data_IF_617137236935
#
_entry.id   IF_617137236935
#
_cell.length_a   1.000
_cell.length_b   1.000
_cell.length_c   1.000
_cell.angle_alpha   90.00
_cell.angle_beta   90.00
_cell.angle_gamma   90.00
#
_symmetry.space_group_name_H-M   'P 1'
#
loop_
_entity.id
_entity.type
_entity.pdbx_description
1 polymer ?
#
# COMPACT_ATOMS: atom_id res chain seq x y z
N UNK A 1 -2.68 -35.94 -36.54
CA UNK A 1 -2.47 -35.47 -35.25
C UNK A 1 -2.59 -36.33 -34.34
N UNK A 2 -1.58 -36.52 -33.57
CA UNK A 2 -0.92 -37.34 -32.56
C UNK A 2 -1.07 -36.87 -31.00
N UNK A 3 -2.71 -37.44 -30.46
CA UNK A 3 -2.80 -36.82 -29.49
C UNK A 3 -1.81 -37.14 -28.11
N UNK A 4 -0.97 -36.36 -27.64
CA UNK A 4 -0.10 -36.86 -26.82
C UNK A 4 -0.88 -37.64 -25.54
N UNK A 5 -0.68 -38.79 -25.35
CA UNK A 5 -1.30 -39.86 -24.13
C UNK A 5 -1.31 -38.84 -22.89
N UNK A 6 -2.02 -38.98 -21.73
CA UNK A 6 -2.11 -38.19 -20.54
C UNK A 6 -1.12 -38.99 -19.78
N UNK A 7 -0.48 -40.04 -20.28
CA UNK A 7 0.86 -40.52 -19.48
C UNK A 7 2.51 -40.01 -20.02
N UNK A 8 2.73 -39.60 -21.12
CA UNK A 8 3.18 -38.00 -21.79
C UNK A 8 3.18 -36.84 -21.47
N UNK A 9 2.02 -36.24 -21.34
CA UNK A 9 2.27 -35.35 -20.61
C UNK A 9 2.04 -35.00 -18.64
N UNK A 10 1.70 -36.56 -18.42
CA UNK A 10 2.58 -36.20 -16.78
C UNK A 10 4.01 -36.34 -16.94
N UNK A 11 4.24 -37.47 -17.81
CA UNK A 11 5.64 -37.39 -17.90
C UNK A 11 6.80 -36.20 -18.05
N UNK A 12 6.15 -35.35 -19.41
CA UNK A 12 6.83 -34.54 -18.94
C UNK A 12 6.58 -33.10 -18.12
N UNK A 13 6.11 -33.39 -17.58
CA UNK A 13 5.36 -32.39 -16.35
C UNK A 13 6.52 -32.63 -15.19
N UNK A 14 6.30 -33.78 -15.30
CA UNK A 14 7.75 -34.74 -13.59
C UNK A 14 8.69 -34.66 -14.36
N UNK A 15 9.14 -34.79 -15.68
CA UNK A 15 10.45 -33.83 -15.91
C UNK A 15 11.09 -32.76 -15.92
N UNK A 16 10.32 -31.50 -16.50
CA UNK A 16 10.21 -30.43 -15.86
C UNK A 16 10.35 -29.88 -14.42
N UNK A 17 9.52 -30.58 -13.35
CA UNK A 17 9.69 -30.64 -12.21
C UNK A 17 11.33 -30.90 -12.09
N UNK A 18 11.72 -31.96 -11.80
CA UNK A 18 12.99 -32.69 -11.61
C UNK A 18 14.15 -31.70 -12.22
N UNK A 19 13.78 -31.13 -13.52
CA UNK A 19 15.02 -30.41 -13.90
C UNK A 19 15.07 -28.90 -13.26
N UNK A 20 14.01 -28.35 -12.93
CA UNK A 20 13.46 -27.71 -12.14
C UNK A 20 14.37 -27.35 -10.98
N UNK A 21 13.91 -28.58 -10.03
CA UNK A 21 14.11 -28.83 -8.87
C UNK A 21 15.98 -29.23 -8.78
N UNK A 22 16.34 -29.64 -10.00
CA UNK A 22 17.89 -30.09 -9.95
C UNK A 22 18.71 -28.31 -10.48
N UNK A 23 18.08 -27.71 -11.23
CA UNK A 23 18.13 -26.49 -11.20
C UNK A 23 18.56 -25.70 -10.41
N UNK A 24 17.43 -25.34 -9.76
CA UNK A 24 17.35 -24.89 -8.42
C UNK A 24 18.07 -25.15 -6.92
N UNK A 25 18.49 -26.47 -6.88
CA UNK A 25 19.44 -26.94 -5.80
C UNK A 25 21.04 -26.81 -6.14
N UNK A 26 21.63 -26.52 -7.74
CA UNK A 26 22.59 -26.41 -8.11
C UNK A 26 22.99 -25.26 -8.21
N UNK A 27 22.17 -23.98 -8.24
CA UNK A 27 21.98 -22.57 -7.92
C UNK A 27 22.16 -22.26 -6.54
N UNK A 28 21.20 -23.11 -5.41
CA UNK A 28 21.55 -22.87 -4.24
C UNK A 28 22.87 -22.80 -3.58
N UNK A 29 23.31 -24.03 -4.14
CA UNK A 29 24.24 -24.64 -3.64
C UNK A 29 26.09 -23.78 -3.78
N UNK A 30 25.92 -22.87 -5.25
CA UNK A 30 26.82 -21.74 -5.82
C UNK A 30 26.85 -20.60 -4.97
N UNK A 31 25.40 -20.00 -4.47
CA UNK A 31 25.47 -20.13 -3.69
C UNK A 31 25.76 -19.42 -1.81
N UNK A 32 25.29 -20.35 -1.34
CA UNK A 32 25.88 -20.93 -0.34
C UNK A 32 27.48 -20.93 -0.45
N UNK A 33 28.03 -21.80 -1.41
CA UNK A 33 29.68 -21.56 -1.14
C UNK A 33 30.05 -20.46 -1.83
N UNK A 34 29.34 -19.50 -2.12
CA UNK A 34 29.82 -18.18 -3.05
C UNK A 34 29.87 -17.38 -1.12
N UNK A 35 28.72 -17.23 -0.30
CA UNK A 35 28.68 -16.23 0.69
C UNK A 35 28.74 -17.22 1.67
N UNK A 36 29.49 -18.22 1.95
CA UNK A 36 29.71 -19.03 2.71
C UNK A 36 28.53 -19.27 4.20
N UNK A 37 27.53 -19.91 3.14
CA UNK A 37 26.33 -19.82 3.89
C UNK A 37 26.64 -21.43 4.25
N UNK A 38 26.01 -22.02 5.64
CA UNK A 38 25.28 -23.40 6.27
C UNK A 38 24.07 -23.60 5.26
N UNK A 39 23.40 -24.77 5.81
CA UNK A 39 22.17 -25.26 5.97
C UNK A 39 21.54 -24.39 7.01
N UNK A 40 22.44 -24.49 8.31
CA UNK A 40 21.51 -24.20 9.66
C UNK A 40 21.61 -22.68 9.34
N UNK A 41 22.50 -21.83 8.56
CA UNK A 41 21.97 -20.46 8.31
C UNK A 41 21.15 -20.27 8.22
N UNK A 42 20.74 -20.85 7.18
CA UNK A 42 19.86 -20.98 6.11
C UNK A 42 18.02 -21.38 7.31
N UNK A 43 17.86 -21.90 8.02
CA UNK A 43 17.28 -22.69 9.07
C UNK A 43 17.18 -21.69 9.99
N UNK A 44 17.97 -21.02 10.40
CA UNK A 44 18.31 -19.61 10.90
C UNK A 44 17.55 -18.23 10.76
N UNK A 45 17.88 -17.82 9.44
CA UNK A 45 16.95 -17.12 8.75
C UNK A 45 15.92 -17.37 8.51
N UNK A 46 15.03 -18.37 8.25
CA UNK A 46 13.71 -18.65 8.11
C UNK A 46 12.96 -18.34 9.67
N UNK A 47 13.70 -18.67 10.80
CA UNK A 47 13.46 -18.25 11.97
C UNK A 47 13.46 -16.88 12.22
N UNK A 48 14.19 -15.99 11.81
CA UNK A 48 14.39 -14.49 11.85
C UNK A 48 13.74 -13.99 11.33
N UNK A 49 13.20 -14.67 9.88
CA UNK A 49 11.97 -13.75 8.88
C UNK A 49 10.81 -14.10 9.45
N UNK A 50 10.83 -15.05 10.09
CA UNK A 50 9.02 -15.20 11.40
C UNK A 50 8.77 -14.57 12.10
N UNK A 51 10.16 -14.42 13.26
CA UNK A 51 10.39 -13.54 14.29
C UNK A 51 9.87 -12.20 13.90
N UNK A 52 10.75 -11.86 13.06
CA UNK A 52 10.34 -10.34 12.17
C UNK A 52 8.81 -10.05 11.85
N UNK A 53 8.77 -11.03 10.64
CA UNK A 53 7.06 -11.11 10.09
C UNK A 53 5.76 -11.02 11.77
N UNK A 54 6.56 -12.05 12.48
CA UNK A 54 5.20 -11.99 13.78
C UNK A 54 5.53 -10.43 14.04
N UNK A 55 6.78 -9.85 14.44
CA UNK A 55 6.74 -8.57 14.71
C UNK A 55 6.27 -7.57 14.10
N UNK A 56 5.79 -7.33 12.68
CA UNK A 56 4.75 -6.87 11.77
C UNK A 56 3.85 -6.98 12.09
N UNK A 57 2.97 -7.64 13.06
CA UNK A 57 1.50 -7.58 13.31
C UNK A 57 1.06 -6.35 13.39
N UNK A 58 -0.07 -6.38 12.62
CA UNK A 58 -1.24 -4.57 13.13
C UNK A 58 -1.26 -4.51 15.10
N UNK A 59 -1.32 -2.98 15.09
CA UNK A 59 -1.35 -2.96 16.35
C UNK A 59 -2.35 -3.68 17.05
N UNK A 60 -2.42 -3.84 18.40
CA UNK A 60 -3.58 -4.52 19.60
C UNK A 60 -5.05 -3.69 18.91
N UNK A 61 -5.95 -4.96 18.88
CA UNK A 61 -7.32 -4.46 18.60
C UNK A 61 -8.14 -3.08 18.94
N UNK A 62 -7.06 -2.62 20.04
CA UNK A 62 -7.62 -1.64 21.69
C UNK A 62 -6.47 -0.37 20.61
N UNK A 63 -5.81 -0.19 20.62
CA UNK A 63 -5.05 0.40 19.44
C UNK A 63 -5.08 0.84 17.82
N UNK A 64 -6.01 0.08 17.35
CA UNK A 64 -6.97 0.19 15.99
C UNK A 64 -8.01 1.01 16.27
N UNK A 65 -8.90 0.65 17.76
CA UNK A 65 -9.74 1.41 17.73
C UNK A 65 -9.05 2.85 18.30
N UNK A 66 -8.39 3.34 19.11
CA UNK A 66 -7.49 4.56 19.43
C UNK A 66 -7.31 5.32 18.34
N UNK A 67 -6.74 4.51 17.38
CA UNK A 67 -6.53 5.26 15.93
C UNK A 67 -7.45 5.63 15.35
N UNK A 68 -8.48 4.92 15.10
CA UNK A 68 -9.64 5.23 14.69
C UNK A 68 -10.34 6.72 15.24
N UNK A 69 -10.67 6.31 16.83
CA UNK A 69 -11.01 7.42 16.87
C UNK A 69 -10.59 8.70 16.52
N UNK A 70 -9.52 8.49 17.10
CA UNK A 70 -8.86 9.71 16.31
C UNK A 70 -9.14 10.49 14.65
N UNK A 71 -8.67 9.64 14.03
CA UNK A 71 -9.56 9.83 12.84
C UNK A 71 -10.82 10.31 12.49
N UNK A 72 -12.09 9.31 13.29
CA UNK A 72 -13.09 10.44 13.35
C UNK A 72 -13.50 11.50 14.43
N UNK A 73 -12.51 11.98 15.60
CA UNK A 73 -12.35 13.36 16.19
C UNK A 73 -11.89 14.40 14.67
N UNK A 74 -11.11 14.47 13.91
CA UNK A 74 -10.39 14.67 12.89
C UNK A 74 -11.52 15.01 11.61
N UNK A 75 -12.32 13.57 11.76
CA UNK A 75 -13.75 14.35 10.66
C UNK A 75 -14.63 15.16 11.38
N UNK A 76 -14.99 14.85 12.58
CA UNK A 76 -16.14 15.66 13.19
C UNK A 76 -15.23 17.30 13.29
N UNK A 77 -14.06 17.39 12.94
CA UNK A 77 -13.25 18.92 13.75
C UNK A 77 -13.56 19.53 12.06
N UNK A 78 -13.41 18.44 11.01
CA UNK A 78 -13.52 18.92 9.37
C UNK A 78 -14.89 19.06 9.16
N UNK A 79 -15.92 18.90 9.87
CA UNK A 79 -17.11 18.67 9.47
C UNK A 79 -17.60 20.33 9.46
N UNK A 80 -17.08 21.07 8.92
CA UNK A 80 -17.01 22.33 8.69
C UNK A 80 -19.07 22.84 8.17
N UNK A 81 -19.56 22.42 8.79
CA UNK A 81 -21.10 22.64 8.82
C UNK A 81 -21.64 23.79 8.66
N UNK A 82 -20.40 24.91 9.34
CA UNK A 82 -20.76 26.48 9.14
C UNK A 82 -19.84 27.12 7.85
N UNK A 83 -19.22 26.55 7.20
CA UNK A 83 -18.93 26.67 5.43
C UNK A 83 -19.67 26.12 4.65
N UNK A 84 -20.04 24.71 5.02
CA UNK A 84 -21.16 24.20 4.44
C UNK A 84 -22.99 24.95 3.95
N UNK A 85 -22.86 25.42 5.71
CA UNK A 85 -23.87 26.60 5.49
C UNK A 85 -23.83 27.80 4.65
N UNK A 86 -22.74 28.29 5.11
CA UNK A 86 -22.37 29.84 4.38
C UNK A 86 -22.20 29.49 2.53
N UNK A 87 -21.94 28.31 2.26
CA UNK A 87 -22.01 28.05 0.76
C UNK A 87 -23.57 28.15 0.03
N UNK A 88 -24.18 27.84 1.09
CA UNK A 88 -25.86 27.14 0.44
C UNK A 88 -26.34 28.46 0.89
N UNK A 89 -26.01 28.99 1.91
CA UNK A 89 -26.50 30.97 2.11
C UNK A 89 -26.04 31.59 0.93
N UNK A 90 -25.22 31.63 0.69
CA UNK A 90 -24.41 32.32 -0.87
C UNK A 90 -25.12 32.27 -2.23
N UNK A 91 -25.24 30.54 -2.13
CA UNK A 91 -25.62 30.26 -3.48
C UNK A 91 -26.93 30.51 -3.90
N UNK A 92 -27.81 30.57 -2.35
CA UNK A 92 -29.20 30.96 -2.75
C UNK A 92 -29.01 33.03 -2.88
N UNK A 93 -28.16 33.54 -2.47
CA UNK A 93 -27.78 34.84 -2.70
C UNK A 93 -27.48 35.44 -3.92
N UNK A 94 -26.60 34.57 -5.29
CA UNK A 94 -26.23 35.17 -5.48
C UNK A 94 -27.12 34.85 -6.91
N UNK A 95 -28.06 34.35 -6.72
CA UNK A 95 -29.04 33.70 -8.09
C UNK A 95 -29.39 35.23 -9.00
N UNK A 96 -29.16 34.85 -9.83
CA UNK A 96 -29.47 35.74 -11.27
C UNK A 96 -30.98 35.70 -11.72
N UNK A 97 -32.09 36.85 -11.26
CA UNK A 97 -33.35 36.30 -11.13
C UNK A 97 -34.05 36.39 -12.61
N UNK A 98 -33.15 35.27 -13.69
CA UNK A 98 -33.27 35.37 -14.94
C UNK A 98 -34.30 34.46 -15.40
N UNK A 99 -34.32 32.85 -14.49
CA UNK A 99 -35.04 31.73 -14.76
C UNK A 99 -35.40 31.20 -13.75
N UNK A 100 -36.58 30.39 -13.32
CA UNK A 100 -37.37 29.80 -12.18
C UNK A 100 -36.64 28.48 -12.49
N UNK A 101 -36.13 28.21 -13.38
CA UNK A 101 -35.07 27.02 -13.62
C UNK A 101 -34.05 26.82 -12.75
N UNK A 102 -33.17 27.78 -13.04
CA UNK A 102 -32.01 28.15 -12.39
C UNK A 102 -32.45 28.32 -10.82
N UNK A 103 -33.51 29.15 -10.42
CA UNK A 103 -33.73 29.11 -9.18
C UNK A 103 -33.98 27.61 -8.18
N UNK A 104 -34.48 26.84 -8.98
CA UNK A 104 -35.05 25.51 -8.70
C UNK A 104 -33.60 24.69 -8.37
N UNK A 105 -32.92 24.62 -9.33
CA UNK A 105 -31.39 24.16 -9.41
C UNK A 105 -30.58 24.49 -7.98
N UNK A 106 -30.01 25.63 -8.47
CA UNK A 106 -30.03 26.84 -7.34
C UNK A 106 -30.02 26.24 -5.74
N UNK A 107 -31.97 26.31 -5.38
CA UNK A 107 -32.10 25.72 -4.05
C UNK A 107 -31.75 24.17 -3.96
N UNK A 108 -32.41 23.18 -4.84
CA UNK A 108 -31.64 21.93 -5.03
C UNK A 108 -30.63 21.63 -4.43
N UNK A 109 -29.13 21.94 -4.77
CA UNK A 109 -27.81 22.07 -4.83
C UNK A 109 -27.66 22.34 -3.13
N UNK A 110 -28.04 23.60 -3.05
CA UNK A 110 -27.64 24.02 -1.66
C UNK A 110 -28.44 23.39 -0.49
N UNK A 111 -29.83 22.74 -1.18
CA UNK A 111 -30.55 21.62 -0.07
C UNK A 111 -29.04 20.46 0.02
N UNK A 112 -29.48 19.86 -0.70
CA UNK A 112 -27.93 18.88 -0.75
C UNK A 112 -27.22 19.16 -0.67
N UNK A 113 -26.24 19.90 -0.29
CA UNK A 113 -25.17 20.11 0.43
C UNK A 113 -25.06 20.55 1.90
N UNK A 114 -26.16 20.99 1.96
CA UNK A 114 -26.49 20.98 4.08
C UNK A 114 -26.91 19.52 4.53
N UNK A 115 -27.71 18.81 3.96
CA UNK A 115 -28.07 17.93 4.24
C UNK A 115 -27.27 16.58 3.99
N UNK A 116 -25.99 16.52 3.20
CA UNK A 116 -25.30 15.83 2.99
C UNK A 116 -23.94 16.29 4.12
N UNK A 117 -23.54 17.45 4.20
CA UNK A 117 -22.95 18.20 5.39
C UNK A 117 -23.36 17.76 6.82
N UNK A 118 -24.80 18.10 7.16
CA UNK A 118 -25.21 18.07 8.19
C UNK A 118 -25.17 15.97 8.50
N UNK A 119 -25.34 15.33 7.80
CA UNK A 119 -25.75 13.89 7.96
C UNK A 119 -24.45 13.03 8.13
N UNK A 120 -22.94 13.55 7.01
CA UNK A 120 -21.74 13.64 7.58
C UNK A 120 -21.75 13.93 9.21
N UNK A 121 -22.13 15.12 9.79
CA UNK A 121 -21.99 15.33 10.92
C UNK A 121 -22.44 14.55 11.83
N UNK A 122 -23.55 14.06 12.01
CA UNK A 122 -23.83 13.73 12.42
C UNK A 122 -23.65 11.92 12.69
N UNK A 123 -23.22 11.46 11.55
CA UNK A 123 -22.85 10.38 11.62
C UNK A 123 -21.30 10.21 12.21
N UNK A 124 -20.27 11.30 12.13
CA UNK A 124 -19.43 11.41 13.08
C UNK A 124 -19.43 11.34 13.93
N UNK A 125 -20.06 12.24 14.84
CA UNK A 125 -21.12 12.30 16.12
C UNK A 125 -21.20 10.99 16.97
N UNK A 126 -22.15 10.06 16.34
CA UNK A 126 -22.85 9.03 16.39
C UNK A 126 -21.71 8.29 16.58
N UNK A 127 -20.76 8.13 15.66
CA UNK A 127 -19.62 6.93 15.61
C UNK A 127 -18.50 7.69 16.43
N UNK A 128 -17.87 8.39 17.42
CA UNK A 128 -17.48 9.19 18.23
C UNK A 128 -18.04 8.44 19.33
N UNK A 129 -19.20 8.48 19.98
CA UNK A 129 -20.03 8.03 20.76
C UNK A 129 -20.14 6.72 21.18
N UNK A 130 -20.00 5.97 19.91
CA UNK A 130 -20.06 4.91 20.05
C UNK A 130 -18.41 4.29 20.34
N UNK A 131 -17.77 4.80 19.62
CA UNK A 131 -16.03 4.33 20.08
C UNK A 131 -16.21 5.06 21.54
N UNK A 132 -15.96 5.96 22.17
CA UNK A 132 -15.53 6.26 23.22
C UNK A 132 -16.56 5.51 24.74
N UNK A 133 -18.14 4.89 24.14
CA UNK A 133 -18.25 3.53 24.90
C UNK A 133 -17.80 2.15 24.75
N UNK A 134 -17.42 2.32 23.69
CA UNK A 134 -16.05 1.09 23.61
C UNK A 134 -15.07 0.93 24.58
N UNK A 135 -14.35 2.07 24.32
CA UNK A 135 -12.93 2.46 25.24
C UNK A 135 -13.44 2.83 26.22
N UNK A 136 -14.18 2.86 26.88
CA UNK A 136 -15.44 3.23 28.71
C UNK A 136 -14.40 5.01 28.56
N UNK A 137 -14.36 5.24 27.72
CA UNK A 137 -13.73 6.71 27.56
C UNK A 137 -14.82 7.99 28.60
N UNK A 138 -14.51 8.33 30.20
CA UNK A 138 -15.11 8.86 30.52
C UNK A 138 -15.37 10.47 29.72
N UNK A 139 -14.11 11.50 29.19
CA UNK A 139 -13.90 12.54 28.81
C UNK A 139 -13.20 12.28 27.20
N UNK A 140 -14.13 12.75 26.71
CA UNK A 140 -13.69 13.30 25.08
C UNK A 140 -12.07 13.66 25.24
N UNK A 141 -11.50 12.63 23.95
CA UNK A 141 -10.20 13.77 23.99
C UNK A 141 -9.92 14.86 23.48
N UNK A 142 -9.86 15.51 24.27
CA UNK A 142 -9.17 17.05 23.47
C UNK A 142 -7.98 17.02 22.13
N UNK A 143 -8.82 17.91 21.68
CA UNK A 143 -7.54 18.21 19.73
C UNK A 143 -6.30 18.68 20.82
N UNK A 144 -5.24 18.07 20.03
CA UNK A 144 -3.61 18.02 20.78
C UNK A 144 -3.63 17.81 22.21
N UNK A 145 -4.49 16.96 22.54
CA UNK A 145 -4.24 16.61 24.19
C UNK A 145 -3.04 14.96 23.77
N UNK A 146 -2.82 15.01 24.89
CA UNK A 146 -1.31 13.52 24.89
C UNK A 146 -1.76 12.35 24.35
N UNK A 147 -3.13 11.70 24.77
CA UNK A 147 -3.27 10.83 24.32
C UNK A 147 -4.41 10.86 22.54
N UNK A 148 -4.19 11.87 22.24
CA UNK A 148 -4.65 12.34 20.37
C UNK A 148 -3.41 12.42 20.06
N UNK A 149 -2.59 12.60 20.41
CA UNK A 149 -1.05 13.08 19.63
C UNK A 149 -0.68 11.67 19.67
N UNK A 150 -0.40 11.07 20.51
CA UNK A 150 0.30 9.82 20.60
C UNK A 150 -0.49 8.69 19.72
N UNK A 151 -1.91 8.74 19.01
CA UNK A 151 -2.44 7.92 18.36
C UNK A 151 -2.58 8.50 17.17
N UNK A 152 -2.15 9.80 17.35
CA UNK A 152 -2.20 10.72 15.68
C UNK A 152 -1.39 9.68 15.24
N UNK A 153 0.20 9.99 15.84
CA UNK A 153 1.64 9.73 15.33
C UNK A 153 1.61 8.45 15.03
N UNK A 154 0.98 7.09 15.83
CA UNK A 154 0.55 6.01 15.30
C UNK A 154 -0.24 6.00 14.17
N UNK A 155 -1.10 6.56 14.11
CA UNK A 155 -1.92 6.48 12.71
C UNK A 155 -1.23 7.07 11.31
N UNK A 156 -0.53 8.37 11.71
CA UNK A 156 0.44 8.49 10.91
C UNK A 156 1.96 7.40 10.10
N UNK A 157 2.09 6.25 11.34
CA UNK A 157 3.06 5.78 11.08
C UNK A 157 2.40 4.70 10.39
N UNK A 158 1.58 4.09 10.70
CA UNK A 158 0.28 2.81 10.19
C UNK A 158 0.28 3.15 8.95
N UNK A 159 -0.07 4.63 8.33
CA UNK A 159 -0.13 5.26 6.86
C UNK A 159 1.79 5.00 6.04
N UNK A 160 2.11 5.38 6.94
CA UNK A 160 3.68 5.10 6.49
C UNK A 160 4.06 3.96 5.93
N UNK A 161 3.97 3.08 7.20
CA UNK A 161 4.39 1.60 7.21
C UNK A 161 3.28 0.85 6.00
N UNK A 162 2.10 1.27 5.80
CA UNK A 162 1.17 0.79 4.99
C UNK A 162 1.32 1.28 3.51
N UNK A 163 1.96 2.19 3.21
CA UNK A 163 2.66 3.14 1.84
C UNK A 163 3.97 2.39 1.86
N UNK A 164 4.61 1.48 2.45
CA UNK A 164 6.06 1.03 2.59
C UNK A 164 5.73 0.07 2.05
N UNK A 165 4.75 -0.87 2.38
CA UNK A 165 4.57 -2.47 1.99
C UNK A 165 3.80 -2.92 1.13
N UNK A 166 3.35 -1.56 0.47
CA UNK A 166 2.89 -1.50 -1.28
C UNK A 166 3.88 -1.40 -2.04
N UNK A 167 4.59 -0.66 -1.52
CA UNK A 167 5.64 0.04 -2.38
C UNK A 167 6.42 -1.55 -2.56
N UNK A 168 6.97 -1.87 -1.26
CA UNK A 168 7.33 -3.12 -1.58
C UNK A 168 7.38 -4.24 -2.17
N UNK A 169 5.70 -4.70 -1.83
CA UNK A 169 5.11 -5.47 -2.85
C UNK A 169 5.28 -5.10 -4.15
N UNK A 170 5.07 -4.09 -4.53
CA UNK A 170 5.14 -3.94 -6.01
C UNK A 170 6.34 -3.56 -6.87
N UNK A 171 7.24 -3.67 -5.97
CA UNK A 171 8.63 -3.65 -6.53
C UNK A 171 8.91 -5.09 -6.81
N UNK A 172 8.90 -6.00 -5.60
CA UNK A 172 9.27 -7.77 -5.76
C UNK A 172 8.24 -8.05 -7.32
N UNK A 173 7.16 -7.52 -7.13
CA UNK A 173 5.92 -8.59 -8.20
C UNK A 173 6.80 -7.70 -9.63
N UNK A 174 6.86 -6.51 -9.53
CA UNK A 174 8.15 -5.94 -10.51
C UNK A 174 9.54 -6.92 -11.08
N UNK A 175 9.90 -7.25 -10.12
CA UNK A 175 11.20 -7.98 -10.29
C UNK A 175 10.58 -9.73 -10.82
N UNK A 176 9.83 -10.13 -10.57
CA UNK A 176 9.39 -11.50 -10.50
C UNK A 176 8.88 -11.94 -11.75
N UNK A 177 8.40 -10.34 -12.47
CA UNK A 177 8.37 -10.31 -14.00
C UNK A 177 9.24 -10.52 -15.25
N UNK A 178 9.82 -9.13 -14.44
CA UNK A 178 11.89 -9.00 -15.23
C UNK A 178 12.12 -10.68 -15.52
N UNK A 179 12.19 -11.29 -14.40
CA UNK A 179 12.88 -12.52 -14.20
C UNK A 179 12.30 -13.58 -15.15
N UNK A 180 10.56 -13.83 -14.78
CA UNK A 180 10.08 -14.76 -16.30
C UNK A 180 10.16 -13.90 -17.49
N UNK A 181 10.87 -13.10 -18.06
CA UNK A 181 10.86 -12.07 -19.21
C UNK A 181 12.46 -13.01 -19.33
N UNK A 182 13.11 -12.99 -18.81
CA UNK A 182 14.81 -13.61 -18.81
C UNK A 182 14.97 -15.35 -19.38
N UNK A 183 14.12 -15.79 -18.65
CA UNK A 183 13.94 -17.16 -18.56
C UNK A 183 13.68 -17.89 -19.95
N UNK A 184 13.96 -16.86 -21.41
CA UNK A 184 13.55 -17.50 -22.44
C UNK A 184 13.19 -18.67 -23.41
N UNK A 185 11.66 -19.15 -23.68
CA UNK A 185 11.15 -19.78 -24.01
C UNK A 185 9.84 -19.28 -24.26
N UNK A 186 9.06 -18.50 -24.48
CA UNK A 186 7.94 -17.88 -24.62
C UNK A 186 7.68 -17.16 -25.64
N UNK A 187 6.10 -17.75 -26.51
CA UNK A 187 6.10 -17.07 -27.89
C UNK A 187 5.22 -15.28 -27.80
N UNK A 188 5.46 -15.16 -28.85
CA UNK A 188 5.64 -13.27 -29.09
C UNK A 188 4.51 -12.66 -27.82
N UNK A 189 3.10 -13.20 -28.27
CA UNK A 189 1.92 -13.09 -27.64
C UNK A 189 2.14 -12.95 -26.44
N UNK A 190 3.11 -14.00 -25.60
CA UNK A 190 3.25 -13.89 -23.65
C UNK A 190 4.19 -12.63 -23.63
N UNK A 191 5.32 -12.37 -24.62
CA UNK A 191 6.00 -11.29 -24.53
C UNK A 191 5.47 -9.91 -24.78
N UNK A 192 3.80 -9.63 -25.58
CA UNK A 192 3.63 -8.85 -25.58
C UNK A 192 2.58 -8.37 -24.10
N UNK A 193 2.14 -9.01 -23.48
CA UNK A 193 1.39 -9.40 -22.69
C UNK A 193 2.11 -8.74 -21.44
N UNK A 194 3.27 -9.62 -20.76
CA UNK A 194 4.65 -9.15 -20.28
C UNK A 194 4.88 -7.84 -19.95
N UNK A 195 5.11 -7.11 -21.37
CA UNK A 195 5.79 -5.73 -21.50
C UNK A 195 4.57 -4.87 -21.20
N UNK A 196 2.89 -5.32 -21.30
CA UNK A 196 1.82 -4.41 -21.06
C UNK A 196 2.08 -4.13 -19.36
N UNK A 197 2.29 -5.65 -18.96
CA UNK A 197 1.84 -5.65 -17.14
C UNK A 197 3.33 -4.98 -16.26
N UNK A 198 4.79 -5.26 -17.56
CA UNK A 198 5.68 -4.21 -16.85
C UNK A 198 5.31 -2.92 -16.51
N UNK A 199 4.76 -2.38 -17.83
CA UNK A 199 4.29 -0.51 -18.34
C UNK A 199 3.60 -0.70 -17.10
N UNK A 200 2.19 -0.98 -16.89
CA UNK A 200 1.54 -0.71 -15.97
C UNK A 200 1.73 -0.88 -14.51
N UNK A 201 2.62 -2.01 -14.18
CA UNK A 201 3.27 -1.80 -12.75
C UNK A 201 4.86 -1.02 -12.58
N UNK A 202 5.35 -0.34 -14.11
CA UNK A 202 5.95 0.56 -13.66
C UNK A 202 5.22 2.06 -13.10
N UNK A 203 4.07 2.01 -13.76
CA UNK A 203 3.30 3.50 -13.22
C UNK A 203 2.74 3.23 -12.08
N UNK A 204 2.62 2.09 -11.39
CA UNK A 204 1.70 1.36 -10.12
C UNK A 204 2.82 1.83 -9.13
N UNK A 205 4.38 1.37 -9.33
CA UNK A 205 5.24 1.79 -8.46
C UNK A 205 5.76 3.71 -8.76
N UNK A 206 5.30 3.76 -9.72
CA UNK A 206 5.80 5.54 -9.28
C UNK A 206 4.54 5.77 -8.44
N UNK A 207 2.99 5.74 -8.84
CA UNK A 207 2.04 6.52 -7.71
C UNK A 207 2.49 5.83 -6.59
N UNK A 208 2.94 4.26 -5.94
CA UNK A 208 3.58 3.96 -4.51
C UNK A 208 4.63 4.83 -4.29
N UNK A 209 5.92 5.28 -5.01
CA UNK A 209 6.97 5.97 -4.29
C UNK A 209 5.91 7.69 -3.69
N UNK A 210 5.18 7.94 -5.11
CA UNK A 210 4.25 9.24 -4.29
C UNK A 210 3.89 9.07 -3.02
N UNK A 211 3.59 7.35 -2.99
CA UNK A 211 2.53 7.89 -1.91
C UNK A 211 3.02 7.64 -0.88
N UNK A 212 3.83 7.15 -0.87
CA UNK A 212 5.54 6.54 0.26
C UNK A 212 5.79 8.34 1.15
N UNK A 213 6.14 8.96 -0.10
CA UNK A 213 7.08 10.27 0.04
C UNK A 213 5.98 11.32 0.74
N UNK A 214 4.66 11.31 0.07
CA UNK A 214 3.63 11.80 1.20
C UNK A 214 3.35 11.87 2.64
N UNK A 215 3.58 10.26 2.65
CA UNK A 215 3.48 10.18 4.32
C UNK A 215 4.59 9.75 5.41
N UNK A 216 5.75 9.65 4.49
CA UNK A 216 7.12 10.10 4.92
C UNK A 216 7.78 11.38 5.30
N UNK A 217 6.81 12.60 4.59
CA UNK A 217 7.28 13.89 4.65
C UNK A 217 6.01 14.06 5.61
N UNK A 218 5.25 13.68 5.96
CA UNK A 218 3.99 13.81 6.99
C UNK A 218 4.27 13.23 8.74
N UNK A 219 5.50 12.49 8.32
CA UNK A 219 6.12 12.19 9.51
C UNK A 219 6.96 13.25 10.88
N UNK A 220 7.05 12.86 11.94
CA UNK A 220 7.91 14.14 12.79
C UNK A 220 8.73 12.81 13.30
N UNK A 221 10.16 12.62 13.11
CA UNK A 221 11.27 13.56 11.98
C UNK A 221 10.39 13.36 10.94
N UNK A 222 10.87 13.98 9.56
CA UNK A 222 10.35 13.62 8.19
C UNK A 222 11.42 12.48 7.75
N UNK A 223 10.76 11.30 7.07
CA UNK A 223 11.56 10.07 6.52
C UNK A 223 12.73 10.70 5.54
N UNK A 224 13.23 9.58 4.74
CA UNK A 224 13.95 10.17 3.63
C UNK A 224 13.42 9.31 2.58
N UNK A 225 12.83 10.99 1.18
CA UNK A 225 12.26 10.41 0.31
C UNK A 225 12.59 9.65 -0.78
N UNK A 226 12.16 8.59 -1.36
CA UNK A 226 12.67 7.57 -2.45
C UNK A 226 12.68 7.95 -3.90
N UNK A 227 13.26 7.88 -4.82
CA UNK A 227 13.32 8.68 -6.11
C UNK A 227 12.77 7.55 -7.25
N UNK A 228 12.50 7.20 -8.35
CA UNK A 228 11.98 6.33 -9.14
C UNK A 228 13.81 5.44 -9.31
N UNK A 229 15.08 6.87 -9.54
CA UNK A 229 16.16 6.36 -9.71
C UNK A 229 16.35 5.50 -8.82
N UNK A 230 16.05 5.60 -7.41
CA UNK A 230 16.68 4.73 -6.44
C UNK A 230 16.51 3.26 -6.56
N UNK A 231 14.69 3.20 -7.23
CA UNK A 231 13.92 1.72 -7.67
C UNK A 231 14.75 1.28 -8.62
N UNK A 232 14.89 2.06 -10.42
CA UNK A 232 15.19 1.50 -11.36
C UNK A 232 16.74 0.79 -11.06
N UNK A 233 17.48 1.59 -10.49
CA UNK A 233 19.10 1.55 -9.88
C UNK A 233 19.35 -0.52 -9.54
N UNK A 234 17.58 0.15 -8.40
CA UNK A 234 17.71 -1.72 -7.62
C UNK A 234 17.20 -2.63 -8.26
N UNK A 235 16.25 -2.29 -9.67
CA UNK A 235 15.48 -3.14 -9.80
C UNK A 235 16.80 -3.61 -11.21
N UNK A 236 17.61 -2.87 -11.81
CA UNK A 236 18.55 -3.04 -12.38
C UNK A 236 19.53 -4.02 -12.12
N UNK A 237 20.26 -3.51 -11.06
CA UNK A 237 20.78 -4.14 -9.73
C UNK A 237 20.29 -5.73 -8.87
N UNK A 238 19.15 -5.72 -8.83
CA UNK A 238 18.22 -7.11 -8.62
C UNK A 238 18.39 -8.22 -10.19
N UNK A 239 18.53 -7.48 -11.34
CA UNK A 239 18.29 -8.14 -12.53
C UNK A 239 19.29 -8.33 -13.27
N UNK A 240 21.25 -7.89 -12.28
CA UNK A 240 21.95 -7.75 -12.86
C UNK A 240 23.10 -7.73 -11.65
N UNK A 241 22.89 -7.20 -10.61
CA UNK A 241 23.51 -8.12 -9.15
C UNK A 241 23.76 -9.12 -8.32
N UNK A 242 22.02 -10.07 -8.87
CA UNK A 242 22.26 -11.18 -8.57
C UNK A 242 23.37 -12.06 -9.02
N UNK A 243 24.36 -11.17 -10.02
CA UNK A 243 24.92 -12.35 -11.02
C UNK A 243 26.38 -10.76 -10.57
N UNK A 244 26.47 -9.76 -9.82
CA UNK A 244 27.87 -9.25 -10.16
C UNK A 244 28.70 -9.00 -8.87
N UNK A 245 28.12 -7.44 -8.16
CA UNK A 245 29.33 -6.38 -7.63
C UNK A 245 28.63 -5.29 -6.45
N UNK A 246 28.67 -5.70 -4.88
CA UNK A 246 28.21 -4.89 -4.24
C UNK A 246 29.10 -5.90 -2.62
N UNK A 247 29.83 -6.60 -3.37
CA UNK A 247 31.67 -6.97 -2.28
C UNK A 247 32.62 -6.39 -2.92
N UNK A 248 32.95 -5.08 -3.77
CA UNK A 248 34.27 -4.78 -3.71
C UNK A 248 33.68 -3.55 -4.06
N UNK A 249 34.08 -2.62 -2.80
CA UNK A 249 34.80 -1.82 -2.96
C UNK A 249 34.68 -1.40 -1.07
N UNK A 250 35.93 -0.71 -0.61
CA UNK A 250 36.14 -0.74 0.69
C UNK A 250 35.34 0.74 1.35
#
# INVERSE_FOLDING_TARGET
MRHASPFHWRQTIEEHFSFWDTDKYATLTVIKAELSLTDDDLVQFLKDERDYLDGLKLPPVQDQLCIHYVEVLDELTQADWDVAQEVGNTTLTSIPTSSLQEINNALAQAWICVDSSYAKLQHAEGLVVHIETQLAVDQRWEIGGPEYRHFKEEASLGKYRTALDELKRLVVMRLFELSKLSLSGTGYKLCQQLGKALQHHSDAIRNAINRYNTQAAALNPPCSKISWKDIADYGFVAEFDLLRYSRNDI
#
